data_IF_651186101258
#
_entry.id   IF_651186101258
#
_cell.length_a   1.000
_cell.length_b   1.000
_cell.length_c   1.000
_cell.angle_alpha   90.00
_cell.angle_beta   90.00
_cell.angle_gamma   90.00
#
_symmetry.space_group_name_H-M   'P 1'
#
loop_
_entity.id
_entity.type
_entity.pdbx_description
1 polymer ?
#
# COMPACT_ATOMS: atom_id res chain seq x y z
N UNK A 1 -12.55 -36.02 -3.73
CA UNK A 1 -11.68 -36.58 -2.80
C UNK A 1 -10.04 -37.06 -3.23
N UNK A 2 -9.88 -36.20 -3.16
CA UNK A 2 -7.87 -36.26 -3.55
C UNK A 2 -7.66 -37.60 -1.87
N UNK A 3 -6.78 -38.30 -2.91
CA UNK A 3 -6.20 -39.03 -1.67
C UNK A 3 -4.75 -38.34 -1.52
N UNK A 4 -3.82 -38.63 -0.71
CA UNK A 4 -2.73 -38.39 -0.52
C UNK A 4 -1.74 -39.65 0.02
N UNK A 5 -0.62 -39.39 -0.55
CA UNK A 5 0.11 -40.82 -0.17
C UNK A 5 1.46 -40.01 0.27
N UNK A 6 1.75 -40.38 1.80
CA UNK A 6 2.79 -39.79 2.68
C UNK A 6 3.61 -40.76 2.66
N UNK A 7 4.73 -40.64 2.00
CA UNK A 7 6.22 -41.33 2.02
C UNK A 7 6.85 -41.10 3.79
N UNK A 8 6.56 -41.73 4.79
CA UNK A 8 7.63 -42.14 5.40
C UNK A 8 8.06 -40.93 6.26
N UNK A 9 9.07 -40.39 5.56
CA UNK A 9 9.50 -39.38 6.51
C UNK A 9 9.29 -37.84 6.40
N UNK A 10 7.64 -37.64 6.08
CA UNK A 10 7.66 -36.26 5.92
C UNK A 10 7.45 -35.73 6.99
N UNK A 11 8.11 -35.22 8.21
CA UNK A 11 7.80 -34.97 9.12
C UNK A 11 7.01 -33.33 9.26
N UNK A 12 6.12 -32.61 9.45
CA UNK A 12 5.39 -31.66 9.16
C UNK A 12 5.13 -31.12 7.61
N UNK A 13 3.73 -32.29 7.20
CA UNK A 13 3.35 -30.75 6.15
C UNK A 13 2.30 -29.57 6.46
N UNK A 14 2.81 -28.90 6.35
CA UNK A 14 1.74 -27.60 6.44
C UNK A 14 1.11 -27.33 5.42
N UNK A 15 -0.41 -27.77 5.23
CA UNK A 15 -1.27 -27.45 4.42
C UNK A 15 -1.94 -26.35 4.68
N UNK A 16 -1.73 -25.05 3.59
CA UNK A 16 -2.71 -23.88 3.69
C UNK A 16 -3.99 -23.86 2.74
N UNK A 17 -4.87 -24.11 3.37
CA UNK A 17 -6.05 -24.12 2.70
C UNK A 17 -6.47 -22.74 2.05
N UNK A 18 -6.65 -22.81 1.21
CA UNK A 18 -6.74 -21.63 0.28
C UNK A 18 -8.46 -21.07 0.39
N UNK A 19 -8.89 -20.15 0.67
CA UNK A 19 -10.63 -19.51 0.73
C UNK A 19 -11.17 -19.60 -0.87
N UNK A 20 -11.89 -20.85 -1.20
CA UNK A 20 -12.70 -20.64 -2.37
C UNK A 20 -12.86 -19.24 -2.85
N UNK A 21 -12.26 -19.04 -4.26
CA UNK A 21 -13.06 -17.55 -4.50
C UNK A 21 -14.68 -17.82 -5.01
N UNK A 22 -15.21 -16.49 -3.89
CA UNK A 22 -17.05 -16.60 -3.86
C UNK A 22 -16.95 -15.50 -5.27
N UNK A 23 -17.81 -16.38 -6.02
CA UNK A 23 -18.03 -15.95 -7.10
C UNK A 23 -18.80 -15.12 -7.33
N UNK A 24 -20.19 -14.94 -6.30
CA UNK A 24 -20.77 -14.10 -5.85
C UNK A 24 -20.45 -13.08 -5.20
N UNK A 25 -21.38 -11.52 -5.62
CA UNK A 25 -20.89 -10.24 -4.52
C UNK A 25 -21.44 -10.16 -3.32
N UNK A 26 -20.69 -10.03 -2.51
CA UNK A 26 -20.97 -9.79 -0.92
C UNK A 26 -20.59 -8.61 -0.43
N UNK A 27 -21.39 -7.38 0.20
CA UNK A 27 -20.66 -6.68 1.17
C UNK A 27 -21.03 -7.76 2.37
N UNK A 28 -19.08 -7.65 2.79
CA UNK A 28 -19.08 -7.89 3.95
C UNK A 28 -19.57 -7.20 5.16
N UNK A 29 -18.91 -5.93 4.91
CA UNK A 29 -19.10 -4.43 6.41
C UNK A 29 -19.54 -3.36 5.83
N UNK A 30 -20.20 -2.41 6.38
CA UNK A 30 -20.59 -0.98 6.23
C UNK A 30 -20.54 -0.34 7.79
N UNK A 31 -19.52 0.57 7.13
CA UNK A 31 -19.87 1.23 9.07
C UNK A 31 -19.24 2.78 8.62
N UNK A 32 -20.32 3.51 9.61
CA UNK A 32 -19.96 4.86 9.65
C UNK A 32 -18.96 5.15 10.78
N UNK A 33 -17.91 5.61 10.57
CA UNK A 33 -16.42 5.94 10.92
C UNK A 33 -16.79 7.61 11.64
N UNK A 34 -16.24 8.06 12.89
CA UNK A 34 -15.94 9.34 13.82
C UNK A 34 -15.84 10.18 13.08
N UNK A 35 -15.21 10.31 11.68
CA UNK A 35 -15.36 11.60 10.67
C UNK A 35 -15.88 11.36 10.04
N UNK A 36 -17.03 10.78 9.71
CA UNK A 36 -18.38 10.80 8.51
C UNK A 36 -18.31 9.60 7.70
N UNK A 37 -16.68 9.24 7.66
CA UNK A 37 -16.58 8.51 6.41
C UNK A 37 -17.52 6.97 6.71
N UNK A 38 -17.99 6.60 5.48
CA UNK A 38 -18.88 5.85 5.22
C UNK A 38 -17.76 4.50 4.63
N UNK A 39 -17.48 3.26 5.36
CA UNK A 39 -16.81 2.37 5.21
C UNK A 39 -17.16 1.51 4.70
N UNK A 40 -16.87 0.58 3.27
CA UNK A 40 -17.54 -0.78 2.70
C UNK A 40 -16.62 -1.66 2.59
N UNK A 41 -16.59 -2.95 2.83
CA UNK A 41 -15.75 -3.81 2.95
C UNK A 41 -16.39 -4.97 1.69
N UNK A 42 -16.16 -5.49 0.75
CA UNK A 42 -16.28 -6.29 -0.20
C UNK A 42 -16.15 -7.90 -0.13
N UNK A 43 -16.44 -9.39 -0.83
CA UNK A 43 -15.49 -10.20 -0.39
C UNK A 43 -14.78 -10.39 -1.15
N UNK A 44 -14.41 -9.71 -2.76
CA UNK A 44 -13.67 -9.89 -3.70
C UNK A 44 -13.74 -8.61 -4.40
N UNK A 45 -12.28 -8.60 -5.00
CA UNK A 45 -12.32 -7.31 -5.82
C UNK A 45 -12.97 -7.38 -7.24
N UNK A 46 -13.47 -5.87 -6.88
CA UNK A 46 -14.29 -5.45 -7.61
C UNK A 46 -13.51 -4.76 -9.26
N UNK A 47 -14.19 -4.69 -10.63
CA UNK A 47 -13.65 -4.38 -11.83
C UNK A 47 -14.73 -3.03 -12.10
N UNK A 48 -13.95 -1.45 -12.36
CA UNK A 48 -14.60 -0.55 -12.35
C UNK A 48 -15.69 -0.52 -11.57
N UNK A 49 -15.49 -0.84 -10.00
CA UNK A 49 -16.58 -0.41 -9.10
C UNK A 49 -17.31 1.36 -9.09
N UNK A 50 -18.69 1.08 -8.49
CA UNK A 50 -18.89 2.21 -8.70
C UNK A 50 -20.16 2.36 -7.11
N UNK A 51 -20.26 3.20 -6.66
CA UNK A 51 -21.25 3.51 -5.83
C UNK A 51 -22.08 4.87 -5.70
N UNK A 52 -23.33 4.29 -5.72
CA UNK A 52 -24.48 5.70 -5.68
C UNK A 52 -25.44 5.88 -5.34
N UNK A 53 -25.56 6.89 -4.65
CA UNK A 53 -26.59 7.29 -3.54
C UNK A 53 -27.43 8.11 -4.51
N UNK A 54 -29.17 6.87 -4.47
CA UNK A 54 -29.84 6.92 -4.96
C UNK A 54 -30.76 7.86 -3.77
N UNK A 55 -31.04 7.97 -2.98
CA UNK A 55 -31.73 8.71 -1.52
C UNK A 55 -31.05 9.24 -0.58
N UNK A 56 -30.86 10.44 -0.12
CA UNK A 56 -31.00 11.59 -0.75
C UNK A 56 -30.27 11.74 -2.24
N UNK A 57 -31.01 11.95 -3.61
CA UNK A 57 -30.05 11.98 -4.60
C UNK A 57 -29.11 13.68 -4.33
N UNK A 58 -29.34 14.44 -3.82
CA UNK A 58 -28.46 15.89 -4.25
C UNK A 58 -27.08 15.44 -2.95
N UNK A 59 -26.77 14.33 -2.58
CA UNK A 59 -25.37 13.56 -2.35
C UNK A 59 -25.00 13.22 -2.94
N UNK A 60 -25.21 12.71 -3.97
CA UNK A 60 -24.96 11.70 -5.18
C UNK A 60 -23.52 12.51 -5.75
N UNK A 61 -23.98 13.99 -6.27
CA UNK A 61 -23.72 14.70 -7.27
C UNK A 61 -21.79 15.33 -6.90
N UNK A 62 -22.02 15.43 -5.28
CA UNK A 62 -20.82 15.71 -4.46
C UNK A 62 -20.34 14.82 -3.22
N UNK A 63 -20.09 14.01 -3.27
CA UNK A 63 -19.25 12.51 -3.08
C UNK A 63 -18.05 12.58 -3.65
N UNK A 64 -16.78 11.68 -2.66
CA UNK A 64 -16.01 11.40 -3.20
C UNK A 64 -16.15 10.33 -3.05
N UNK A 65 -15.12 9.27 -3.18
CA UNK A 65 -15.26 8.04 -3.07
C UNK A 65 -13.82 7.57 -3.40
N UNK A 66 -12.95 6.74 -2.36
CA UNK A 66 -11.61 6.38 -2.45
C UNK A 66 -11.77 4.71 -2.47
N UNK A 67 -10.77 3.96 -3.29
CA UNK A 67 -10.80 2.86 -3.37
C UNK A 67 -9.78 2.09 -3.11
N UNK A 68 -10.00 0.71 -2.67
CA UNK A 68 -8.64 0.32 -2.36
C UNK A 68 -8.04 0.22 -3.36
N UNK A 69 -6.40 -0.27 -3.54
CA UNK A 69 -5.94 -0.81 -4.65
C UNK A 69 -6.04 -2.50 -5.39
N UNK A 70 -6.93 -2.88 -4.66
CA UNK A 70 -7.58 -3.79 -4.95
C UNK A 70 -9.06 -4.23 -5.50
N UNK A 71 -9.73 -2.53 -4.97
CA UNK A 71 -11.02 -2.86 -5.25
C UNK A 71 -12.32 -3.85 -4.23
N UNK A 72 -11.59 -3.81 -2.95
CA UNK A 72 -12.03 -5.00 -2.47
C UNK A 72 -13.03 -3.83 -1.17
N UNK A 73 -12.63 -2.77 -1.29
CA UNK A 73 -12.80 -2.02 -0.37
C UNK A 73 -13.27 0.02 -0.51
N UNK A 74 -14.28 0.54 0.26
CA UNK A 74 -14.59 1.87 -0.42
C UNK A 74 -14.88 2.50 0.83
N UNK A 75 -14.28 3.65 0.92
CA UNK A 75 -14.83 4.65 1.63
C UNK A 75 -15.33 6.40 0.57
N UNK A 76 -16.38 6.33 1.17
CA UNK A 76 -17.26 7.13 0.42
C UNK A 76 -17.55 8.60 1.67
N UNK A 77 -17.14 9.52 1.22
CA UNK A 77 -16.82 11.13 1.70
C UNK A 77 -17.97 11.72 1.22
N UNK A 78 -18.72 12.54 2.40
CA UNK A 78 -20.02 13.16 1.87
C UNK A 78 -20.12 14.39 2.24
N UNK A 79 -20.14 15.69 1.89
CA UNK A 79 -20.19 17.32 1.99
C UNK A 79 -20.49 17.17 3.40
N UNK A 80 -21.64 16.77 3.60
CA UNK A 80 -22.12 16.40 5.44
C UNK A 80 -22.80 15.38 5.96
N UNK A 81 -23.37 15.43 6.71
CA UNK A 81 -24.37 14.49 7.73
C UNK A 81 -25.29 14.59 8.04
N UNK A 82 -26.27 15.32 7.11
CA UNK A 82 -27.32 15.96 7.51
C UNK A 82 -28.67 14.77 7.21
N UNK A 83 -28.13 13.48 6.81
CA UNK A 83 -29.23 12.49 6.33
C UNK A 83 -29.66 11.66 7.67
N UNK A 84 -30.85 11.42 7.45
CA UNK A 84 -31.14 9.77 8.73
C UNK A 84 -31.31 9.00 8.10
N UNK A 85 -31.16 8.36 6.61
CA UNK A 85 -30.38 7.07 5.50
C UNK A 85 -30.06 7.59 4.50
N UNK A 86 -29.53 6.80 4.15
CA UNK A 86 -28.61 6.60 2.47
C UNK A 86 -29.24 5.27 1.89
N UNK A 87 -29.48 5.34 0.71
CA UNK A 87 -29.94 4.43 -0.05
C UNK A 87 -28.77 4.46 -1.05
N UNK A 88 -28.12 3.65 -0.76
CA UNK A 88 -26.63 3.13 -1.86
C UNK A 88 -26.64 2.24 -3.04
N UNK A 89 -26.73 2.50 -4.26
CA UNK A 89 -26.59 1.00 -5.19
C UNK A 89 -24.72 1.08 -5.37
N UNK A 90 -24.42 -0.51 -5.17
CA UNK A 90 -23.15 -1.19 -5.37
C UNK A 90 -23.27 -1.84 -6.82
N UNK A 91 -22.38 -1.15 -7.52
CA UNK A 91 -22.26 -1.61 -8.84
C UNK A 91 -20.92 -1.80 -9.57
N UNK A 92 -20.78 -2.94 -10.58
CA UNK A 92 -19.24 -3.21 -11.50
C UNK A 92 -19.64 -3.22 -12.63
N UNK A 93 -18.81 -2.26 -13.13
CA UNK A 93 -18.88 -2.32 -14.66
C UNK A 93 -20.51 -2.33 -14.98
N UNK A 94 -20.78 -1.24 -14.29
CA UNK A 94 -22.28 -0.02 -14.16
C UNK A 94 -23.58 -1.70 -14.11
N UNK A 95 -23.07 -2.56 -13.70
CA UNK A 95 -24.21 -3.52 -13.81
C UNK A 95 -24.76 -3.21 -11.87
N UNK A 96 -25.63 -2.88 -11.20
CA UNK A 96 -26.21 -3.11 -10.18
C UNK A 96 -25.33 -4.52 -9.39
N UNK A 97 -24.95 -4.58 -8.38
CA UNK A 97 -24.66 -6.00 -7.66
C UNK A 97 -25.75 -6.15 -6.40
N UNK A 98 -25.59 -4.60 -5.46
CA UNK A 98 -26.42 -4.79 -4.67
C UNK A 98 -26.94 -3.43 -4.50
N UNK A 99 -28.23 -3.48 -3.43
CA UNK A 99 -28.62 -1.43 -2.79
C UNK A 99 -29.28 -1.62 -1.24
N UNK A 100 -28.40 -1.14 -1.08
CA UNK A 100 -28.40 -0.95 0.47
C UNK A 100 -28.59 0.52 1.16
N UNK A 101 -29.01 0.42 2.25
CA UNK A 101 -29.63 1.39 3.36
C UNK A 101 -28.70 1.24 4.66
N UNK A 102 -28.16 2.61 4.52
CA UNK A 102 -27.43 3.01 5.96
C UNK A 102 -28.03 4.57 6.22
N UNK A 103 -28.45 3.67 7.60
CA UNK A 103 -28.90 4.72 8.50
C UNK A 103 -27.89 5.26 9.90
N UNK A 104 -27.73 6.75 9.78
CA UNK A 104 -27.40 7.64 10.72
C UNK A 104 -27.65 6.84 12.16
N UNK A 105 -27.27 7.02 13.16
CA UNK A 105 -27.74 7.57 14.13
C UNK A 105 -28.19 8.68 14.78
N UNK A 106 -29.10 8.96 15.18
CA UNK A 106 -29.66 10.95 15.50
C UNK A 106 -28.71 11.54 16.63
N UNK A 107 -27.87 10.73 17.45
CA UNK A 107 -27.30 11.35 18.64
C UNK A 107 -26.10 11.26 17.97
N UNK A 108 -25.21 11.03 17.03
CA UNK A 108 -23.62 10.49 16.86
C UNK A 108 -23.08 12.26 16.32
N UNK A 109 -22.43 12.47 17.08
CA UNK A 109 -21.50 13.70 16.40
C UNK A 109 -20.21 13.00 15.84
N UNK A 110 -19.99 14.30 14.26
CA UNK A 110 -18.85 13.68 13.53
C UNK A 110 -17.79 14.39 13.21
N UNK A 111 -16.63 13.84 13.91
CA UNK A 111 -15.53 15.10 13.70
C UNK A 111 -15.07 15.00 12.33
N UNK A 112 -14.49 16.52 12.04
CA UNK A 112 -13.82 16.37 10.67
C UNK A 112 -13.00 17.18 10.72
N UNK A 113 -12.20 16.97 11.84
CA UNK A 113 -10.71 17.90 11.99
C UNK A 113 -9.99 17.23 10.70
N UNK A 114 -9.03 18.15 9.90
CA UNK A 114 -8.34 17.71 9.04
C UNK A 114 -6.58 17.90 9.76
N UNK A 115 -6.87 16.78 10.46
CA UNK A 115 -5.48 16.56 11.16
C UNK A 115 -4.43 15.39 9.97
N UNK A 116 -3.47 16.44 9.98
CA UNK A 116 -2.04 16.29 9.38
C UNK A 116 -1.16 15.69 10.28
N UNK A 117 -0.14 13.98 9.82
CA UNK A 117 0.05 13.50 10.69
C UNK A 117 1.10 13.34 9.69
N UNK A 118 2.40 12.94 10.07
CA UNK A 118 3.86 12.90 9.06
C UNK A 118 4.09 11.53 9.90
N UNK A 119 5.62 10.61 8.57
CA UNK A 119 6.23 9.61 8.97
C UNK A 119 7.68 9.64 9.69
N UNK A 120 8.00 10.75 10.33
CA UNK A 120 8.98 11.21 11.05
C UNK A 120 8.77 10.33 12.04
N UNK A 121 9.21 9.26 12.28
CA UNK A 121 9.35 8.31 13.18
C UNK A 121 11.03 8.61 14.35
N UNK A 122 10.64 8.46 15.26
CA UNK A 122 12.16 9.39 16.50
C UNK A 122 12.48 10.48 16.08
N UNK A 123 11.45 11.79 15.21
CA UNK A 123 12.02 12.86 14.76
C UNK A 123 13.27 12.53 13.62
N UNK A 124 12.96 11.34 12.80
CA UNK A 124 14.37 11.31 11.46
C UNK A 124 13.37 11.40 10.44
N UNK A 125 13.99 11.76 9.70
CA UNK A 125 14.01 11.67 7.99
C UNK A 125 14.32 10.87 7.19
N UNK A 126 13.67 9.99 6.60
CA UNK A 126 14.26 9.06 5.65
C UNK A 126 15.33 9.65 4.33
N UNK A 127 15.77 9.67 4.06
CA UNK A 127 16.86 10.50 2.76
C UNK A 127 15.47 10.03 1.69
N UNK A 128 15.17 9.02 1.24
CA UNK A 128 14.14 7.88 0.09
C UNK A 128 13.21 8.47 -0.06
N UNK A 129 12.24 8.36 1.23
CA UNK A 129 11.20 8.04 1.48
C UNK A 129 10.33 9.35 1.84
N UNK A 130 11.36 10.77 2.01
CA UNK A 130 10.92 11.99 2.43
C UNK A 130 9.89 12.27 3.18
N UNK A 131 9.44 13.61 3.56
CA UNK A 131 8.69 13.75 4.15
C UNK A 131 6.77 13.39 3.90
N UNK A 132 6.55 12.19 4.11
CA UNK A 132 5.11 11.73 3.77
C UNK A 132 4.10 12.25 4.77
N UNK A 133 3.10 13.52 4.48
CA UNK A 133 1.81 13.60 5.41
C UNK A 133 1.16 13.14 5.62
N UNK A 134 0.13 12.70 6.19
CA UNK A 134 -1.36 12.10 5.76
C UNK A 134 -2.07 12.29 6.53
N UNK A 135 -3.03 12.59 5.56
CA UNK A 135 -4.46 13.15 6.62
C UNK A 135 -5.62 12.62 7.05
N UNK A 136 -6.66 13.03 7.94
CA UNK A 136 -7.75 12.24 7.86
C UNK A 136 -8.87 12.21 7.87
N UNK A 137 -8.98 13.08 6.42
CA UNK A 137 -10.08 13.81 5.45
C UNK A 137 -8.60 13.95 3.87
N UNK A 138 -9.56 13.55 2.52
CA UNK A 138 -9.09 13.82 1.99
C UNK A 138 -9.21 15.04 1.97
N UNK A 139 -7.92 15.77 0.61
CA UNK A 139 -7.07 16.53 0.37
C UNK A 139 -7.22 17.24 -0.94
N UNK A 140 -8.16 18.68 -1.08
CA UNK A 140 -8.44 19.52 -2.27
C UNK A 140 -7.47 20.24 -2.41
N UNK A 141 -6.59 21.05 -1.94
CA UNK A 141 -5.27 21.96 -1.92
C UNK A 141 -4.25 21.71 -0.72
N UNK A 142 -3.30 22.49 -1.19
CA UNK A 142 -2.40 22.82 -0.31
C UNK A 142 -1.65 24.08 -0.97
N UNK A 143 -1.79 25.14 0.29
CA UNK A 143 -0.83 26.26 0.36
C UNK A 143 0.46 26.26 0.59
N UNK A 144 1.17 25.97 -0.29
CA UNK A 144 2.85 25.95 -0.12
C UNK A 144 3.08 27.48 0.73
N UNK A 145 2.78 28.24 0.54
CA UNK A 145 3.24 29.81 1.16
C UNK A 145 3.10 29.24 3.22
N UNK A 146 2.06 28.56 3.46
CA UNK A 146 1.79 28.23 4.43
C UNK A 146 2.43 27.08 5.31
N UNK A 147 3.59 26.45 4.26
CA UNK A 147 4.72 25.44 4.47
C UNK A 147 5.85 25.97 4.59
N UNK A 148 6.32 25.86 5.95
CA UNK A 148 7.70 26.22 6.41
C UNK A 148 8.92 25.46 6.77
N UNK A 149 9.47 25.03 5.95
CA UNK A 149 10.92 24.35 5.90
C UNK A 149 12.30 24.90 6.72
N UNK A 150 12.84 25.04 7.78
CA UNK A 150 14.05 25.31 7.74
C UNK A 150 14.83 24.19 7.80
N UNK A 151 16.30 24.85 7.42
CA UNK A 151 17.51 23.85 8.11
C UNK A 151 18.61 24.74 8.92
N UNK A 152 19.08 24.40 9.88
CA UNK A 152 19.62 25.36 10.55
C UNK A 152 18.84 26.65 11.23
N UNK A 153 17.95 26.74 11.30
CA UNK A 153 16.94 27.52 11.07
C UNK A 153 17.13 28.83 10.22
N UNK A 154 18.09 28.13 9.23
CA UNK A 154 17.50 28.92 7.90
C UNK A 154 16.35 28.56 7.00
N UNK A 155 15.29 29.63 6.23
CA UNK A 155 14.29 29.06 5.89
C UNK A 155 14.93 28.41 4.34
N UNK A 156 13.90 27.44 3.96
CA UNK A 156 14.44 26.44 2.53
C UNK A 156 13.06 26.68 2.03
N UNK A 157 13.10 27.46 0.91
CA UNK A 157 11.85 27.34 -0.74
C UNK A 157 11.76 26.09 -1.88
N UNK A 158 13.57 25.65 -1.74
CA UNK A 158 13.51 25.20 -2.56
C UNK A 158 13.42 23.15 -2.50
N UNK A 159 12.08 23.30 -1.08
CA UNK A 159 11.50 21.95 -1.63
C UNK A 159 10.47 22.14 -2.17
N UNK A 160 9.81 20.52 -2.51
CA UNK A 160 8.89 20.18 -3.61
C UNK A 160 7.95 19.71 -2.43
N UNK A 161 6.65 19.82 -2.94
CA UNK A 161 5.54 19.50 -1.98
C UNK A 161 4.43 19.22 -3.46
N UNK A 162 3.86 17.92 -3.25
CA UNK A 162 3.18 17.22 -4.19
C UNK A 162 2.27 16.37 -3.74
N UNK A 163 0.96 16.08 -4.25
CA UNK A 163 0.20 14.84 -3.89
C UNK A 163 0.68 13.71 -3.97
N UNK A 164 0.48 12.96 -3.59
CA UNK A 164 0.36 11.32 -3.65
C UNK A 164 -0.80 10.75 -5.14
N UNK A 165 -0.11 10.55 -5.82
CA UNK A 165 -1.45 10.35 -7.18
C UNK A 165 -2.31 9.04 -7.03
N UNK A 166 -1.75 8.16 -5.77
CA UNK A 166 -2.89 7.00 -5.53
C UNK A 166 -3.64 7.35 -4.33
N UNK A 167 -3.61 8.42 -3.83
CA UNK A 167 -3.94 8.41 -2.61
C UNK A 167 -4.05 10.08 -2.53
N UNK A 168 -5.22 10.56 -2.35
CA UNK A 168 -5.81 11.50 -2.10
C UNK A 168 -5.25 12.72 -0.48
N UNK A 169 -5.46 11.52 0.46
CA UNK A 169 -4.87 11.90 1.94
C UNK A 169 -3.67 12.28 2.20
N UNK A 170 -2.75 12.30 1.00
CA UNK A 170 -1.44 11.91 1.12
C UNK A 170 -0.41 13.07 0.54
N UNK A 171 0.36 13.50 1.11
CA UNK A 171 1.15 14.89 0.26
C UNK A 171 2.55 14.22 0.74
N UNK A 172 3.58 15.07 -0.78
CA UNK A 172 5.21 14.66 -0.23
C UNK A 172 5.91 15.75 0.07
N UNK A 173 6.48 16.07 0.65
CA UNK A 173 7.76 16.81 0.52
C UNK A 173 9.22 15.77 0.26
N UNK A 174 9.90 16.53 -0.82
CA UNK A 174 10.85 16.41 -1.30
C UNK A 174 12.04 17.21 -0.81
N UNK A 175 13.16 17.03 -0.52
CA UNK A 175 14.24 17.85 0.12
C UNK A 175 15.14 17.46 -0.44
N UNK A 176 16.53 17.71 -0.34
CA UNK A 176 17.63 17.33 -0.38
C UNK A 176 18.32 17.39 1.04
N UNK A 177 17.92 16.50 1.85
CA UNK A 177 18.28 16.42 3.02
C UNK A 177 20.04 16.15 3.19
N UNK A 178 20.52 16.62 4.50
CA UNK A 178 22.04 16.70 4.54
C UNK A 178 22.07 16.17 6.18
N UNK A 179 23.02 15.54 6.25
CA UNK A 179 24.10 14.62 7.61
C UNK A 179 24.21 16.12 8.47
N UNK A 180 23.77 15.96 10.06
CA UNK A 180 24.37 16.87 10.80
C UNK A 180 23.53 18.13 10.57
N UNK A 181 22.41 17.85 10.16
CA UNK A 181 21.76 19.18 10.13
C UNK A 181 20.10 18.76 10.79
N UNK A 182 19.96 20.45 11.43
CA UNK A 182 18.75 20.32 12.05
C UNK A 182 17.35 20.80 11.22
N UNK A 183 16.34 20.39 11.22
CA UNK A 183 15.16 21.01 10.33
C UNK A 183 13.90 20.78 10.99
N UNK A 184 13.56 21.77 10.96
CA UNK A 184 11.79 22.15 11.28
C UNK A 184 11.43 21.84 10.16
N UNK A 185 9.87 20.86 10.29
CA UNK A 185 8.69 21.90 9.29
C UNK A 185 7.59 22.68 10.18
N UNK A 186 7.24 23.39 9.84
CA UNK A 186 5.92 24.62 9.99
C UNK A 186 4.84 24.40 9.10
N UNK A 187 3.34 23.56 9.45
CA UNK A 187 2.31 23.91 8.94
C UNK A 187 1.87 24.74 9.64
N UNK A 188 1.54 25.80 8.92
CA UNK A 188 0.34 26.98 9.38
C UNK A 188 -0.77 26.78 9.04
N UNK A 189 -1.52 27.31 10.24
CA UNK A 189 -3.09 27.34 9.75
C UNK A 189 -3.37 27.40 8.48
N UNK A 190 -4.27 26.35 7.59
CA UNK A 190 -4.98 26.21 6.61
C UNK A 190 -3.39 25.99 5.45
N UNK A 191 -2.28 25.08 6.06
CA UNK A 191 -1.55 25.05 5.21
C UNK A 191 -2.39 23.71 4.11
N UNK A 192 -3.46 22.97 4.56
CA UNK A 192 -4.14 22.38 3.74
C UNK A 192 -5.81 22.47 4.11
N UNK A 193 -6.46 22.51 2.49
CA UNK A 193 -7.66 22.38 2.50
C UNK A 193 -8.36 20.91 2.13
N UNK A 194 -9.06 20.68 3.45
CA UNK A 194 -9.76 19.55 2.40
C UNK A 194 -10.94 19.90 1.48
N UNK A 195 -11.93 18.66 1.05
CA UNK A 195 -12.50 18.98 0.10
C UNK A 195 -13.78 19.33 0.02
N UNK A 196 -14.40 19.25 1.73
CA UNK A 196 -15.79 19.93 1.99
C UNK A 196 -15.42 21.04 2.97
N UNK A 197 -14.21 21.82 3.27
CA UNK A 197 -13.56 22.77 3.62
C UNK A 197 -12.94 23.02 4.77
N UNK A 198 -12.74 21.78 5.18
CA UNK A 198 -12.20 20.91 6.52
C UNK A 198 -10.75 21.79 6.14
N UNK A 199 -9.99 22.83 7.14
CA UNK A 199 -8.82 23.15 7.41
C UNK A 199 -7.86 22.58 8.54
N UNK A 200 -6.84 22.64 7.94
CA UNK A 200 -5.52 21.91 9.09
C UNK A 200 -5.03 22.77 9.59
N UNK A 201 -4.80 22.78 10.98
CA UNK A 201 -4.27 23.39 12.15
C UNK A 201 -2.79 22.92 12.01
N UNK A 202 -2.03 24.66 12.92
CA UNK A 202 -0.81 24.58 13.08
C UNK A 202 -0.17 23.21 13.53
N UNK A 203 1.15 22.58 12.51
CA UNK A 203 2.15 21.62 12.98
C UNK A 203 3.30 22.46 13.27
N UNK A 204 4.19 21.69 14.48
CA UNK A 204 5.46 21.48 13.98
C UNK A 204 6.21 20.29 14.59
N UNK A 205 6.79 20.21 13.89
CA UNK A 205 8.26 18.96 13.89
C UNK A 205 9.99 19.57 13.87
N UNK A 206 10.74 18.97 14.51
CA UNK A 206 11.71 19.16 14.75
C UNK A 206 12.56 17.50 13.95
N UNK A 207 13.12 17.52 13.04
CA UNK A 207 13.76 16.40 12.74
C UNK A 207 15.22 16.46 12.42
N UNK A 208 16.10 15.63 12.34
CA UNK A 208 17.42 15.20 11.78
C UNK A 208 16.93 14.53 10.29
N UNK A 209 18.05 13.98 9.38
CA UNK A 209 18.23 13.16 8.35
C UNK A 209 18.76 12.16 9.35
N UNK A 210 17.96 11.10 8.82
CA UNK A 210 18.25 9.30 9.64
C UNK A 210 19.77 8.88 9.02
N UNK A 211 20.72 8.90 9.48
CA UNK A 211 21.89 8.61 9.02
C UNK A 211 22.47 7.90 8.26
N UNK A 212 23.15 7.72 6.85
CA UNK A 212 23.22 6.54 6.43
C UNK A 212 24.07 5.39 7.45
N UNK A 213 24.24 5.89 8.36
CA UNK A 213 25.04 4.72 9.20
C UNK A 213 23.70 3.52 9.68
N UNK A 214 22.72 3.53 9.67
CA UNK A 214 21.78 2.31 9.25
C UNK A 214 21.14 1.73 7.85
N UNK A 215 21.57 2.29 7.19
CA UNK A 215 21.66 1.45 6.09
C UNK A 215 22.46 1.25 5.04
N UNK A 216 22.60 -0.05 4.57
CA UNK A 216 23.10 -0.25 3.10
C UNK A 216 22.83 -0.97 2.17
N UNK A 217 23.37 -1.22 0.87
CA UNK A 217 22.44 -1.54 -0.38
C UNK A 217 22.59 -3.10 -0.54
N UNK A 218 21.25 -3.76 -1.31
CA UNK A 218 21.35 -4.74 -1.64
C UNK A 218 21.40 -5.04 -3.27
N UNK A 219 22.63 -5.94 -3.89
CA UNK A 219 22.77 -6.21 -4.97
C UNK A 219 22.45 -7.02 -5.36
N UNK A 220 21.17 -7.50 -6.15
CA UNK A 220 21.41 -9.22 -6.31
C UNK A 220 21.56 -9.26 -7.97
N UNK A 221 22.79 -9.77 -8.46
CA UNK A 221 22.74 -10.60 -9.09
C UNK A 221 21.77 -11.89 -9.90
N UNK A 222 20.46 -11.71 -10.91
CA UNK A 222 20.01 -12.43 -10.79
C UNK A 222 20.54 -13.01 -11.92
N UNK A 223 19.99 -14.07 -12.14
CA UNK A 223 20.52 -15.20 -13.42
C UNK A 223 19.17 -16.20 -13.81
N UNK A 224 18.36 -15.87 -14.33
CA UNK A 224 17.29 -16.50 -15.07
C UNK A 224 17.68 -17.99 -15.67
N UNK A 225 16.97 -18.91 -15.38
CA UNK A 225 17.08 -20.32 -16.30
C UNK A 225 16.74 -19.59 -18.05
N UNK A 226 17.89 -20.51 -19.02
CA UNK A 226 17.13 -19.90 -20.16
C UNK A 226 15.60 -20.62 -20.98
N UNK A 227 14.85 -20.24 -20.29
CA UNK A 227 13.57 -20.35 -20.71
C UNK A 227 12.61 -19.39 -21.68
N UNK A 228 12.90 -19.48 -22.85
CA UNK A 228 11.85 -18.27 -23.15
C UNK A 228 10.45 -17.61 -22.64
N UNK A 229 10.67 -17.03 -22.24
CA UNK A 229 9.13 -16.59 -22.15
C UNK A 229 8.25 -16.71 -20.84
N UNK A 230 8.82 -16.63 -20.02
CA UNK A 230 8.63 -16.74 -17.98
C UNK A 230 8.99 -15.41 -17.49
N UNK A 231 7.86 -15.20 -16.88
CA UNK A 231 7.93 -13.79 -15.81
C UNK A 231 8.44 -14.43 -14.31
N UNK A 232 9.47 -14.01 -13.61
CA UNK A 232 9.86 -14.00 -12.22
C UNK A 232 9.52 -12.58 -11.62
N UNK A 233 8.62 -12.98 -9.68
CA UNK A 233 8.92 -11.47 -9.19
C UNK A 233 9.88 -11.89 -8.60
N UNK A 234 11.21 -10.96 -7.83
CA UNK A 234 12.39 -11.12 -7.29
C UNK A 234 11.66 -10.05 -6.39
N UNK A 235 11.19 -10.92 -5.14
CA UNK A 235 10.69 -10.04 -3.90
C UNK A 235 11.87 -10.44 -2.55
N UNK A 236 12.19 -9.14 -1.75
CA UNK A 236 13.09 -9.40 -0.57
C UNK A 236 11.92 -9.24 0.43
N UNK A 237 12.34 -10.00 1.55
CA UNK A 237 11.35 -10.19 3.12
C UNK A 237 12.01 -10.49 3.90
N UNK A 238 11.52 -10.14 4.76
CA UNK A 238 11.91 -10.87 6.21
C UNK A 238 12.47 -12.11 6.23
N UNK A 239 12.77 -12.54 7.24
CA UNK A 239 13.82 -13.75 7.82
C UNK A 239 12.35 -14.50 8.19
N UNK A 240 11.18 -13.81 8.75
CA UNK A 240 9.92 -14.74 8.53
C UNK A 240 9.30 -14.89 7.51
N UNK A 241 9.40 -14.31 6.65
CA UNK A 241 8.79 -14.28 5.18
C UNK A 241 7.44 -14.30 5.24
N UNK A 242 6.76 -13.15 5.99
CA UNK A 242 5.48 -12.58 5.89
C UNK A 242 5.57 -11.63 5.46
N UNK A 243 6.55 -10.29 5.70
CA UNK A 243 6.58 -8.98 5.00
C UNK A 243 7.24 -8.58 3.86
N UNK A 244 6.78 -8.49 2.73
CA UNK A 244 7.63 -8.34 1.42
C UNK A 244 7.83 -6.41 1.79
N UNK A 245 9.52 -6.72 1.41
CA UNK A 245 9.73 -4.75 1.58
C UNK A 245 9.99 -4.63 0.07
N UNK A 246 10.51 -4.82 -0.80
CA UNK A 246 10.08 -5.13 -2.13
C UNK A 246 10.48 -6.24 -3.46
N UNK A 247 9.69 -5.92 -4.61
CA UNK A 247 9.18 -6.55 -5.54
C UNK A 247 9.01 -6.35 -6.88
N UNK A 248 10.41 -7.01 -7.40
CA UNK A 248 10.42 -6.39 -8.72
C UNK A 248 10.22 -7.51 -10.08
N UNK A 249 9.53 -7.30 -10.85
CA UNK A 249 9.56 -8.00 -12.08
C UNK A 249 10.36 -8.58 -13.25
N UNK A 250 10.89 -9.67 -13.60
CA UNK A 250 12.01 -9.17 -14.60
C UNK A 250 11.79 -10.98 -15.51
N UNK A 251 12.56 -10.53 -16.64
CA UNK A 251 11.80 -11.71 -17.62
C UNK A 251 12.98 -12.35 -18.47
N UNK A 252 14.62 -11.98 -18.00
CA UNK A 252 15.45 -11.85 -18.39
C UNK A 252 17.00 -11.62 -17.27
N UNK A 253 17.84 -12.09 -17.46
CA UNK A 253 18.91 -11.99 -16.47
C UNK A 253 19.13 -10.68 -15.85
N UNK A 254 19.10 -10.02 -14.48
CA UNK A 254 19.35 -8.55 -14.52
C UNK A 254 20.36 -8.22 -13.03
N UNK A 255 20.96 -7.32 -13.09
CA UNK A 255 21.32 -6.96 -12.00
C UNK A 255 20.33 -6.15 -11.20
N UNK A 256 20.12 -6.15 -9.99
CA UNK A 256 18.96 -5.11 -9.59
C UNK A 256 19.37 -4.87 -8.42
N UNK A 257 19.90 -3.34 -8.15
CA UNK A 257 20.31 -2.63 -6.95
C UNK A 257 19.07 -1.97 -6.00
N UNK A 258 19.05 -1.90 -4.46
CA UNK A 258 18.50 -1.78 -3.56
C UNK A 258 18.75 -1.00 -2.76
N UNK A 259 18.90 0.39 -3.11
CA UNK A 259 20.05 1.64 -2.46
C UNK A 259 19.11 1.82 -1.30
N UNK A 260 20.28 2.12 0.29
CA UNK A 260 19.40 2.34 1.21
C UNK A 260 18.51 1.31 1.70
N UNK A 261 18.80 0.01 1.98
CA UNK A 261 17.96 -0.78 2.69
C UNK A 261 18.45 -1.05 4.34
N UNK A 262 17.55 -0.71 5.11
CA UNK A 262 17.99 -1.00 6.73
C UNK A 262 18.76 -1.65 6.70
N UNK A 263 19.80 -1.91 7.86
CA UNK A 263 20.19 -3.08 7.93
C UNK A 263 19.53 -4.13 8.99
N UNK A 264 19.76 -5.38 8.62
CA UNK A 264 19.29 -5.94 9.16
C UNK A 264 19.46 -7.60 7.82
N UNK A 265 18.19 -8.81 8.52
CA UNK A 265 18.63 -9.46 7.77
C UNK A 265 17.17 -10.11 6.69
N UNK A 266 17.34 -10.54 5.40
CA UNK A 266 16.39 -10.99 4.41
C UNK A 266 16.59 -11.76 4.16
N UNK A 267 15.46 -12.33 3.17
CA UNK A 267 15.60 -13.94 2.65
C UNK A 267 15.05 -13.51 0.95
N UNK A 268 15.56 -13.55 0.36
CA UNK A 268 15.22 -13.36 -1.08
C UNK A 268 14.36 -14.69 -1.88
N UNK A 269 12.87 -13.93 -2.18
CA UNK A 269 11.39 -15.29 -2.90
C UNK A 269 11.87 -14.81 -4.10
N UNK A 270 11.73 -16.25 -5.04
CA UNK A 270 11.27 -16.09 -6.16
C UNK A 270 10.07 -16.25 -6.67
N UNK A 271 9.12 -16.23 -7.45
CA UNK A 271 7.88 -16.33 -7.51
C UNK A 271 7.48 -16.14 -8.69
N UNK A 272 7.45 -17.49 -9.57
CA UNK A 272 6.80 -17.58 -10.91
C UNK A 272 5.90 -17.45 -11.65
N UNK A 273 5.69 -16.41 -11.66
CA UNK A 273 4.56 -15.39 -12.22
C UNK A 273 4.47 -15.58 -13.63
N UNK A 274 3.23 -17.23 -13.84
CA UNK A 274 3.15 -17.80 -15.15
C UNK A 274 2.27 -17.05 -15.88
N UNK A 275 1.16 -16.75 -15.12
CA UNK A 275 0.03 -15.44 -16.02
C UNK A 275 0.60 -13.83 -16.10
N UNK A 276 1.63 -13.68 -15.87
CA UNK A 276 2.56 -12.24 -15.75
C UNK A 276 1.44 -11.19 -15.10
N UNK A 277 0.85 -11.54 -13.69
CA UNK A 277 -0.41 -10.65 -13.02
C UNK A 277 0.41 -9.86 -12.16
N UNK A 278 2.25 -9.98 -11.88
CA UNK A 278 3.08 -9.49 -11.31
C UNK A 278 2.54 -9.22 -9.86
N UNK A 279 1.75 -10.39 -8.96
CA UNK A 279 1.26 -10.28 -8.13
C UNK A 279 1.70 -12.75 -8.01
N UNK A 280 1.53 -12.88 -7.12
CA UNK A 280 1.85 -14.53 -6.68
C UNK A 280 0.32 -15.14 -6.28
N UNK A 281 -0.16 -15.67 -7.11
CA UNK A 281 -1.62 -16.66 -7.17
C UNK A 281 -1.60 -17.78 -6.21
N UNK A 282 -2.89 -17.72 -5.24
CA UNK A 282 -2.55 -18.84 -4.92
C UNK A 282 -3.70 -20.32 -5.51
N UNK A 283 -3.87 -21.43 -5.22
CA UNK A 283 -4.45 -22.15 -5.41
C UNK A 283 -5.50 -21.59 -5.60
N UNK A 284 -6.62 -22.25 -6.69
CA UNK A 284 -7.63 -22.32 -7.46
C UNK A 284 -8.14 -23.62 -7.60
N UNK A 285 -8.80 -24.15 -6.35
CA UNK A 285 -9.41 -25.30 -6.31
C UNK A 285 -10.57 -25.79 -7.15
N UNK A 286 -11.60 -24.63 -7.61
CA UNK A 286 -12.59 -24.87 -8.35
C UNK A 286 -12.29 -24.76 -9.60
N UNK A 287 -10.76 -24.27 -10.59
CA UNK A 287 -10.72 -24.16 -11.37
C UNK A 287 -9.23 -25.50 -11.26
N UNK A 288 -8.86 -25.95 -10.64
CA UNK A 288 -7.85 -27.16 -10.85
C UNK A 288 -7.09 -26.50 -10.87
N UNK A 289 -6.82 -25.28 -10.10
CA UNK A 289 -5.08 -24.38 -10.77
C UNK A 289 -4.36 -24.40 -9.44
N UNK A 290 -2.81 -25.18 -9.38
CA UNK A 290 -2.42 -24.81 -8.45
C UNK A 290 -1.56 -23.97 -8.58
N UNK A 291 -0.92 -23.57 -7.36
CA UNK A 291 -0.14 -22.15 -6.87
C UNK A 291 0.65 -21.73 -7.61
N UNK A 292 0.98 -20.81 -7.73
CA UNK A 292 2.13 -20.13 -8.16
C UNK A 292 3.33 -20.77 -7.63
N UNK A 293 4.39 -21.36 -8.29
CA UNK A 293 5.56 -21.82 -7.51
C UNK A 293 6.79 -20.56 -7.01
N UNK A 294 6.93 -20.81 -5.66
CA UNK A 294 8.14 -20.18 -5.14
C UNK A 294 9.30 -20.74 -4.66
N UNK A 295 10.20 -19.60 -5.23
CA UNK A 295 11.32 -20.62 -4.37
C UNK A 295 12.15 -19.76 -3.54
N UNK A 296 12.56 -19.76 -2.67
CA UNK A 296 13.29 -19.22 -1.81
C UNK A 296 15.16 -19.25 -2.05
N UNK A 297 15.61 -18.73 -2.07
CA UNK A 297 17.31 -18.32 -2.07
C UNK A 297 17.58 -18.65 -0.47
N UNK A 298 18.35 -19.75 -0.80
CA UNK A 298 19.18 -20.21 0.65
C UNK A 298 19.91 -19.93 1.45
N UNK A 299 20.78 -18.72 1.17
CA UNK A 299 21.40 -17.76 2.00
C UNK A 299 20.85 -16.71 2.39
N UNK A 300 20.46 -16.31 3.68
CA UNK A 300 20.17 -14.87 4.11
C UNK A 300 20.56 -14.09 3.84
N UNK A 301 20.61 -12.97 3.41
CA UNK A 301 21.54 -11.94 2.54
C UNK A 301 21.43 -10.72 3.71
N UNK A 302 22.80 -10.38 4.44
CA UNK A 302 22.29 -9.81 5.60
C UNK A 302 23.34 -8.18 5.19
N UNK A 303 22.26 -7.11 5.42
CA UNK A 303 22.71 -5.65 4.91
C UNK A 303 23.45 -5.24 6.58
N UNK A 304 24.76 -4.66 6.12
CA UNK A 304 25.10 -3.73 7.08
C UNK A 304 25.19 -2.44 6.80
N UNK A 305 25.39 -1.93 7.75
CA UNK A 305 25.71 -0.21 7.70
C UNK A 305 27.01 0.01 6.66
N UNK A 306 26.82 1.07 5.96
CA UNK A 306 27.48 1.22 4.71
C UNK A 306 28.25 0.27 3.43
N UNK A 307 27.63 -0.46 3.54
CA UNK A 307 28.14 -1.68 3.08
C UNK A 307 27.23 -1.85 1.81
N UNK A 308 27.84 -2.28 0.46
CA UNK A 308 27.16 -3.13 -0.25
C UNK A 308 27.07 -4.23 -0.26
N UNK A 309 25.91 -5.26 -0.14
CA UNK A 309 25.67 -6.83 -0.02
C UNK A 309 25.40 -7.04 -1.37
N UNK A 310 25.83 -7.70 -1.88
CA UNK A 310 25.74 -8.34 -3.11
C UNK A 310 25.47 -10.05 -3.17
N UNK A 311 24.80 -10.47 -3.76
CA UNK A 311 24.74 -12.06 -3.73
C UNK A 311 24.13 -12.11 -5.37
N UNK A 312 24.06 -13.49 -5.21
CA UNK A 312 24.12 -14.38 -6.56
C UNK A 312 22.63 -14.88 -6.58
N UNK A 313 22.02 -14.83 -7.03
CA UNK A 313 20.61 -15.53 -7.24
C UNK A 313 20.58 -16.22 -8.84
N UNK A 314 20.86 -17.33 -8.64
CA UNK A 314 20.35 -18.87 -9.51
C UNK A 314 19.32 -19.42 -9.77
N UNK A 315 18.18 -18.63 -10.51
CA UNK A 315 17.00 -19.00 -10.29
C UNK A 315 16.61 -20.78 -10.93
N UNK A 316 16.11 -21.65 -9.76
CA UNK A 316 16.17 -23.05 -10.40
C UNK A 316 15.30 -22.95 -11.42
N UNK A 317 15.74 -23.99 -12.85
CA UNK A 317 14.43 -24.64 -13.96
C UNK A 317 13.55 -25.43 -12.58
N UNK A 318 12.41 -25.01 -12.96
CA UNK A 318 11.11 -25.93 -12.34
C UNK A 318 10.44 -26.76 -13.43
N UNK A 319 10.58 -28.25 -13.50
CA UNK A 319 9.63 -28.51 -14.76
C UNK A 319 8.18 -28.20 -14.57
N UNK A 320 7.58 -27.48 -15.42
CA UNK A 320 6.24 -27.19 -16.00
C UNK A 320 5.41 -28.82 -15.87
N UNK A 321 4.34 -28.90 -14.85
CA UNK A 321 3.95 -29.99 -15.59
C UNK A 321 3.26 -29.92 -16.92
N UNK A 322 3.53 -30.77 -18.08
CA UNK A 322 2.93 -30.77 -19.35
C UNK A 322 1.58 -31.06 -18.99
N UNK A 323 0.85 -29.60 -19.71
CA UNK A 323 -0.77 -30.21 -19.84
C UNK A 323 -1.37 -31.24 -19.96
#
# INVERSE_FOLDING_TARGET
>A
TDSFHLNRDTNNIKLAISKPIVKDFRLIDRKIQKNGTINFIFNKPLNNPSINILVPENLNQNKLINYSLKNDSASLWLPDMAFDSLKVELAENKKPLDTIVIRRSKNEKYDRDLIITDNLNSQKVNKINHIILNSTAPIKSANKANIILTEDSIPRTNFQLFPDSTNNQKYIIRYAWRAKRNYELELKDEAFLGFFGEKSKIVKRKFTLDETENFGDIILQVNTPDTIGNQYLVQITNEKKDIIYESRSITKSERLIYKQFPGGKYTIRIVYDINRNKQWDPADVQNKRQPEKVWYHSKTVTVRPNWEQEELIDIPQIDTPTK
#
